data_IF_985737160004
#
_entry.id   IF_985737160004
#
_cell.length_a   1.000
_cell.length_b   1.000
_cell.length_c   1.000
_cell.angle_alpha   90.00
_cell.angle_beta   90.00
_cell.angle_gamma   90.00
#
_symmetry.space_group_name_H-M   'P 1'
#
loop_
_entity.id
_entity.type
_entity.pdbx_description
1 polymer ?
#
# COMPACT_ATOMS: atom_id res chain seq x y z
N UNK A 1 8.52 19.32 -3.40
CA UNK A 1 8.52 20.05 -2.35
C UNK A 1 9.62 20.59 -1.30
N UNK A 2 9.36 21.59 -1.15
CA UNK A 2 10.69 21.91 -0.84
C UNK A 2 11.28 21.70 0.85
N UNK A 3 12.08 21.66 1.28
CA UNK A 3 12.69 21.17 2.61
C UNK A 3 11.81 21.60 3.91
N UNK A 4 11.72 23.04 3.89
CA UNK A 4 10.57 23.39 5.18
C UNK A 4 9.17 23.15 4.71
N UNK A 5 8.77 22.60 3.70
CA UNK A 5 7.13 21.93 3.43
C UNK A 5 7.41 20.53 3.98
N UNK A 6 8.73 19.54 3.42
CA UNK A 6 8.42 18.22 4.30
C UNK A 6 8.53 18.32 5.68
N UNK A 7 9.31 19.37 6.12
CA UNK A 7 9.40 19.29 7.62
C UNK A 7 7.73 19.89 8.40
N UNK A 8 6.92 20.38 7.90
CA UNK A 8 5.87 20.97 8.03
C UNK A 8 4.73 19.43 7.85
N UNK A 9 4.92 18.98 6.92
CA UNK A 9 4.47 17.68 6.41
C UNK A 9 4.46 16.35 7.81
N UNK A 10 5.88 16.33 7.71
CA UNK A 10 6.42 15.44 8.54
C UNK A 10 5.81 15.49 10.03
N UNK A 11 5.70 16.58 10.50
CA UNK A 11 4.95 17.20 11.94
C UNK A 11 4.02 16.83 12.60
N UNK A 12 3.00 17.06 11.31
CA UNK A 12 1.65 17.22 11.13
C UNK A 12 1.16 15.23 11.44
N UNK A 13 1.98 14.68 10.43
CA UNK A 13 2.39 12.76 10.42
C UNK A 13 2.33 12.83 11.88
N UNK A 14 3.51 12.98 12.46
CA UNK A 14 3.87 13.19 13.70
C UNK A 14 2.82 13.04 15.15
N UNK A 15 2.41 14.16 14.90
CA UNK A 15 1.20 14.33 15.43
C UNK A 15 -0.26 13.32 15.34
N UNK A 16 -0.44 13.11 14.10
CA UNK A 16 -1.24 11.75 14.00
C UNK A 16 -1.02 10.92 14.32
N UNK A 17 0.37 10.40 14.07
CA UNK A 17 0.26 8.57 14.61
C UNK A 17 0.26 9.11 15.60
N UNK A 18 0.89 9.67 17.10
CA UNK A 18 1.06 9.92 18.30
C UNK A 18 -0.51 9.64 19.00
N UNK A 19 -1.67 10.57 17.81
CA UNK A 19 -3.06 10.36 18.34
C UNK A 19 -3.42 8.36 17.69
N UNK A 20 -2.65 8.13 16.82
CA UNK A 20 -3.14 6.85 16.58
C UNK A 20 -3.15 5.87 17.19
N UNK A 21 -1.62 6.17 17.57
CA UNK A 21 -1.08 5.47 18.54
C UNK A 21 -1.91 5.11 19.80
N UNK A 22 -2.49 6.15 20.62
CA UNK A 22 -3.00 6.26 21.45
C UNK A 22 -4.13 5.56 21.88
N UNK A 23 -5.34 6.10 20.36
CA UNK A 23 -6.63 6.03 20.18
C UNK A 23 -7.23 4.39 19.68
N UNK A 24 -6.33 3.72 19.08
CA UNK A 24 -6.35 2.70 18.45
C UNK A 24 -5.51 1.55 19.71
N UNK A 25 -4.57 1.88 20.71
CA UNK A 25 -3.83 1.37 21.56
C UNK A 25 -2.54 0.41 21.11
N UNK A 26 -2.29 0.83 19.70
CA UNK A 26 -1.24 0.78 18.78
C UNK A 26 0.14 0.37 19.29
N UNK A 27 0.55 1.05 20.72
CA UNK A 27 1.74 1.35 21.39
C UNK A 27 2.85 0.06 21.41
N UNK A 28 2.48 -1.04 21.16
CA UNK A 28 3.13 -2.13 20.97
C UNK A 28 3.45 -2.47 19.68
N UNK A 29 2.43 -2.27 18.23
CA UNK A 29 3.01 -2.30 17.55
C UNK A 29 3.90 -0.91 16.26
N UNK A 30 3.63 -0.17 16.52
CA UNK A 30 3.88 1.12 15.98
C UNK A 30 5.19 1.44 16.76
N UNK A 31 6.12 1.38 17.07
CA UNK A 31 7.35 1.83 17.77
C UNK A 31 7.40 3.50 17.62
N UNK A 32 8.32 3.91 18.65
CA UNK A 32 9.07 5.35 18.52
C UNK A 32 9.81 5.70 17.39
N UNK A 33 10.42 4.84 17.30
CA UNK A 33 11.16 4.92 15.95
C UNK A 33 10.80 4.85 14.70
N UNK A 34 9.14 4.96 14.16
CA UNK A 34 8.58 4.30 13.01
C UNK A 34 9.26 5.46 12.12
N UNK A 35 9.50 6.48 12.08
CA UNK A 35 10.08 7.56 11.15
C UNK A 35 11.41 7.18 10.45
N UNK A 36 12.10 6.30 11.20
CA UNK A 36 13.69 5.68 10.60
C UNK A 36 13.07 4.41 9.75
N UNK A 37 12.13 3.65 9.30
CA UNK A 37 11.43 3.23 8.57
C UNK A 37 10.92 3.36 7.35
N UNK A 38 11.23 3.82 6.13
CA UNK A 38 10.67 4.28 5.27
C UNK A 38 9.03 3.89 4.67
N UNK A 39 9.60 2.11 4.65
CA UNK A 39 7.93 1.49 4.61
C UNK A 39 7.17 1.87 5.57
N UNK A 40 6.97 1.87 6.51
CA UNK A 40 6.20 2.48 7.88
C UNK A 40 5.90 3.77 7.55
N UNK A 41 6.61 4.61 7.18
CA UNK A 41 6.38 6.33 6.94
C UNK A 41 5.89 6.15 5.57
N UNK A 42 5.75 5.20 4.66
CA UNK A 42 4.55 5.30 3.27
C UNK A 42 3.59 4.88 4.02
N UNK A 43 3.09 3.49 4.32
CA UNK A 43 1.60 3.22 5.20
C UNK A 43 1.16 4.04 5.71
N UNK A 44 1.75 4.27 6.90
CA UNK A 44 1.43 5.77 7.65
C UNK A 44 0.75 6.71 6.87
N UNK A 45 1.66 7.41 5.92
CA UNK A 45 1.06 8.35 5.15
C UNK A 45 -0.14 7.95 4.39
N UNK A 46 0.55 7.03 3.91
CA UNK A 46 -1.74 6.50 3.18
C UNK A 46 -2.68 6.33 4.27
N UNK A 47 -2.47 6.23 5.08
CA UNK A 47 -3.49 5.93 6.38
C UNK A 47 -4.06 7.38 6.54
N UNK A 48 -3.10 8.30 6.91
CA UNK A 48 -3.17 9.52 6.97
C UNK A 48 -3.89 10.45 5.96
N UNK A 49 -3.21 10.14 4.66
CA UNK A 49 -4.59 10.63 3.52
C UNK A 49 -5.79 9.91 3.75
N UNK A 50 -6.06 9.08 3.89
CA UNK A 50 -7.18 8.30 4.12
C UNK A 50 -7.97 8.80 4.88
N UNK A 51 -7.64 8.96 6.61
CA UNK A 51 -8.07 9.52 7.58
C UNK A 51 -8.78 11.10 6.92
N UNK A 52 -7.68 12.08 6.57
CA UNK A 52 -8.00 13.41 6.39
C UNK A 52 -9.37 13.06 5.68
N UNK A 53 -9.28 12.41 3.97
CA UNK A 53 -10.20 12.63 3.32
C UNK A 53 -11.56 11.80 3.93
N UNK A 54 -11.26 11.12 5.10
CA UNK A 54 -12.89 10.76 5.52
C UNK A 54 -13.52 11.63 6.23
N UNK A 55 -12.28 11.91 7.43
CA UNK A 55 -13.44 12.74 8.22
C UNK A 55 -13.27 14.24 8.19
N UNK A 56 -12.11 14.73 7.22
CA UNK A 56 -12.36 16.69 6.93
C UNK A 56 -12.34 16.61 5.17
N UNK A 57 -12.95 15.53 4.31
CA UNK A 57 -13.10 16.14 2.98
C UNK A 57 -14.69 15.80 3.06
N UNK A 58 -15.06 16.53 1.94
CA UNK A 58 -16.44 17.17 1.28
C UNK A 58 -17.43 15.57 1.91
N UNK A 59 -18.52 15.71 2.80
CA UNK A 59 -19.92 14.21 2.01
C UNK A 59 -19.78 14.77 0.55
N UNK A 60 -19.85 13.22 0.07
CA UNK A 60 -19.95 12.77 -1.06
C UNK A 60 -21.11 11.56 -1.40
N UNK A 61 -22.11 11.62 -2.10
CA UNK A 61 -22.65 10.10 -2.57
C UNK A 61 -21.90 8.88 -2.73
N UNK A 62 -22.34 8.10 -1.80
CA UNK A 62 -21.75 6.86 -2.08
C UNK A 62 -20.63 6.70 -0.83
N UNK A 63 -20.69 7.27 -0.29
CA UNK A 63 -19.64 7.46 1.11
C UNK A 63 -20.06 7.26 2.64
N UNK A 64 -21.27 6.64 2.58
CA UNK A 64 -22.09 6.13 3.70
C UNK A 64 -21.32 5.24 4.46
N UNK A 65 -20.25 4.36 4.21
CA UNK A 65 -19.61 3.57 4.99
C UNK A 65 -17.83 3.79 5.10
N UNK A 66 -17.62 5.50 4.72
CA UNK A 66 -16.13 5.43 4.58
C UNK A 66 -15.12 5.34 5.81
N UNK A 67 -15.47 5.93 7.10
CA UNK A 67 -15.22 5.43 8.15
C UNK A 67 -14.85 4.09 8.56
N UNK A 68 -15.98 3.59 8.33
CA UNK A 68 -16.00 2.08 8.93
C UNK A 68 -14.40 1.05 8.17
N UNK A 69 -14.66 1.14 6.43
CA UNK A 69 -13.72 1.30 5.86
C UNK A 69 -12.31 1.82 6.24
N UNK A 70 -12.13 2.85 6.28
CA UNK A 70 -10.77 3.20 6.85
C UNK A 70 -10.40 2.49 8.36
N UNK A 71 -11.32 2.31 8.86
CA UNK A 71 -10.85 1.55 9.95
C UNK A 71 -10.65 -0.10 9.47
N UNK A 72 -11.49 -0.44 8.85
CA UNK A 72 -10.93 -2.22 8.57
C UNK A 72 -9.45 -1.91 7.78
N UNK A 73 -9.24 -0.61 6.72
CA UNK A 73 -8.14 -0.45 6.24
C UNK A 73 -7.12 -0.46 7.28
N UNK A 74 -6.79 0.14 8.09
CA UNK A 74 -5.94 0.39 9.34
C UNK A 74 -5.84 -1.02 9.54
N UNK A 75 -6.61 -1.80 10.25
CA UNK A 75 -6.26 -3.24 10.71
C UNK A 75 -5.73 -3.92 9.99
N UNK A 76 -6.19 -3.39 8.11
CA UNK A 76 -5.40 -4.67 7.58
C UNK A 76 -3.64 -3.92 7.50
N UNK A 77 -3.42 -3.10 7.89
CA UNK A 77 -1.98 -2.83 7.66
C UNK A 77 -1.17 -2.84 9.01
N UNK A 78 -2.20 -2.93 9.74
CA UNK A 78 -1.56 -3.12 11.14
C UNK A 78 -0.33 -4.10 11.67
N UNK A 79 -0.24 -5.43 10.49
CA UNK A 79 0.80 -6.28 10.52
C UNK A 79 2.14 -5.81 9.76
N UNK A 80 2.00 -5.08 8.81
CA UNK A 80 2.64 -3.95 7.84
C UNK A 80 3.69 -2.84 8.82
N UNK A 81 3.07 -2.77 9.68
CA UNK A 81 3.50 -1.40 10.88
C UNK A 81 4.10 -1.93 11.85
N UNK A 82 4.40 -3.38 12.10
CA UNK A 82 4.86 -3.75 13.06
C UNK A 82 6.46 -3.79 12.49
N UNK A 83 7.31 -3.48 13.60
CA UNK A 83 9.12 -3.04 13.21
C UNK A 83 9.08 -4.35 14.58
N UNK A 84 9.02 -5.88 14.20
CA UNK A 84 9.80 -6.75 15.19
C UNK A 84 11.13 -6.52 15.74
N UNK A 85 12.09 -5.66 14.97
CA UNK A 85 13.23 -5.58 15.62
C UNK A 85 13.47 -4.62 16.73
N UNK A 86 12.52 -3.35 16.13
CA UNK A 86 12.56 -1.95 17.30
C UNK A 86 11.35 -2.21 18.49
N UNK A 87 10.67 -4.01 18.14
CA UNK A 87 9.79 -4.04 19.47
C UNK A 87 10.33 -4.33 21.32
N UNK A 88 11.50 -4.14 21.06
CA UNK A 88 12.33 -4.31 22.66
C UNK A 88 12.47 -3.10 22.95
N UNK A 89 12.42 -1.80 22.48
CA UNK A 89 12.73 -0.42 22.65
C UNK A 89 14.01 0.19 22.10
N UNK A 90 15.28 -0.78 21.72
CA UNK A 90 16.35 -0.75 20.66
C UNK A 90 15.73 -0.22 19.27
N UNK A 91 16.33 1.00 18.73
CA UNK A 91 16.13 0.78 17.22
C UNK A 91 17.02 -0.03 16.59
N UNK A 92 17.03 -0.90 15.61
CA UNK A 92 17.60 -1.36 14.24
C UNK A 92 17.62 -0.62 12.89
N UNK A 93 18.44 -0.57 12.52
CA UNK A 93 18.58 0.37 11.28
C UNK A 93 17.98 -0.91 10.14
N UNK A 94 17.04 -0.26 9.34
CA UNK A 94 16.89 -0.87 7.95
C UNK A 94 18.18 -2.06 7.19
N UNK A 95 17.68 -3.25 6.91
CA UNK A 95 19.08 -3.35 5.70
C UNK A 95 19.21 -2.82 4.68
N UNK A 96 20.61 -2.63 4.50
CA UNK A 96 21.12 -1.60 3.31
C UNK A 96 20.01 -2.34 1.61
N UNK A 97 19.53 -1.31 1.36
CA UNK A 97 19.55 -1.31 0.08
C UNK A 97 20.44 -2.17 -1.02
N UNK A 98 19.84 -3.56 -1.17
CA UNK A 98 21.12 -3.52 -2.21
C UNK A 98 20.78 -3.62 -3.76
N UNK A 99 22.04 -2.34 -4.65
CA UNK A 99 21.41 -2.49 -5.97
C UNK A 99 20.92 -3.20 -6.88
N UNK A 100 20.16 -3.00 -7.96
CA UNK A 100 20.17 -3.78 -8.53
C UNK A 100 21.54 -3.95 -9.49
N UNK A 101 21.33 -5.88 -10.00
CA UNK A 101 22.49 -6.15 -10.54
C UNK A 101 22.60 -5.18 -11.80
N UNK A 102 23.96 -4.88 -12.25
CA UNK A 102 24.16 -4.41 -13.57
C UNK A 102 23.34 -5.02 -14.72
N UNK A 103 22.93 -3.90 -15.69
CA UNK A 103 22.04 -4.47 -16.68
C UNK A 103 20.29 -4.82 -16.39
N UNK A 104 20.30 -4.10 -15.48
CA UNK A 104 18.53 -4.52 -14.91
C UNK A 104 17.67 -3.83 -15.64
N UNK A 105 18.10 -2.58 -16.24
CA UNK A 105 16.88 -1.96 -16.83
C UNK A 105 16.80 -1.97 -18.36
N UNK A 106 18.06 -2.58 -18.73
CA UNK A 106 18.20 -3.43 -20.13
C UNK A 106 17.36 -4.48 -20.13
N UNK A 107 17.78 -5.42 -19.26
CA UNK A 107 16.78 -6.37 -18.91
C UNK A 107 15.36 -6.40 -19.33
N UNK A 108 15.08 -5.07 -18.43
CA UNK A 108 14.17 -4.58 -18.56
C UNK A 108 12.98 -4.48 -19.83
N UNK A 109 13.58 -3.61 -20.06
CA UNK A 109 13.25 -2.96 -21.84
C UNK A 109 13.34 -3.86 -23.03
N UNK A 110 14.13 -4.88 -22.89
CA UNK A 110 14.12 -5.87 -23.70
C UNK A 110 12.63 -6.99 -23.29
N UNK A 111 12.16 -6.94 -21.97
CA UNK A 111 10.99 -8.04 -21.48
C UNK A 111 9.85 -6.93 -21.90
N UNK A 112 9.69 -5.61 -21.66
CA UNK A 112 8.43 -4.79 -22.52
C UNK A 112 8.59 -4.86 -23.82
N UNK A 113 9.48 -5.11 -24.63
CA UNK A 113 9.70 -5.81 -26.14
C UNK A 113 8.84 -7.29 -26.31
N UNK A 114 9.02 -8.20 -25.47
CA UNK A 114 8.99 -9.43 -25.31
C UNK A 114 7.29 -9.46 -25.88
N UNK A 115 7.23 -11.05 -26.20
CA UNK A 115 5.88 -11.49 -26.44
C UNK A 115 4.58 -11.22 -25.09
N UNK A 116 5.08 -11.19 -23.83
CA UNK A 116 4.46 -11.13 -22.86
C UNK A 116 3.98 -10.06 -21.91
N UNK A 117 4.37 -8.68 -23.02
CA UNK A 117 3.73 -7.47 -22.98
C UNK A 117 3.06 -7.19 -24.00
N UNK A 118 3.82 -7.94 -25.16
CA UNK A 118 3.13 -6.96 -26.70
C UNK A 118 2.29 -8.14 -27.44
N UNK A 119 1.92 -9.12 -26.67
CA UNK A 119 0.84 -10.16 -27.07
C UNK A 119 -0.81 -10.01 -26.80
N UNK A 120 -1.84 -9.81 -27.35
CA UNK A 120 -3.05 -9.66 -26.88
C UNK A 120 -3.29 -10.43 -25.70
N UNK A 121 -3.88 -9.69 -25.01
CA UNK A 121 -3.98 -10.79 -23.75
C UNK A 121 -5.51 -11.65 -24.03
N UNK A 122 -5.22 -12.99 -23.57
CA UNK A 122 -5.49 -14.19 -23.82
C UNK A 122 -6.04 -14.02 -22.30
N UNK A 123 -7.16 -14.23 -22.03
CA UNK A 123 -7.85 -14.95 -20.90
C UNK A 123 -8.33 -16.91 -20.94
N UNK A 124 -7.41 -17.06 -19.97
CA UNK A 124 -7.67 -18.51 -19.98
C UNK A 124 -8.58 -19.61 -20.16
N UNK A 125 -9.61 -18.60 -19.77
CA UNK A 125 -11.13 -18.67 -19.75
C UNK A 125 -12.11 -18.71 -20.99
N UNK A 126 -11.30 -17.79 -21.99
CA UNK A 126 -11.74 -17.46 -23.16
C UNK A 126 -12.22 -18.95 -24.03
N UNK A 127 -11.33 -20.07 -23.99
CA UNK A 127 -11.78 -21.27 -24.40
C UNK A 127 -12.92 -21.87 -24.13
N UNK A 128 -12.84 -21.78 -22.62
CA UNK A 128 -14.26 -22.81 -21.80
C UNK A 128 -15.46 -22.16 -22.25
N UNK A 129 -15.67 -20.39 -22.14
CA UNK A 129 -16.51 -19.76 -22.76
C UNK A 129 -16.65 -20.61 -24.15
N UNK A 130 -16.01 -20.30 -24.96
CA UNK A 130 -16.50 -20.75 -26.24
C UNK A 130 -16.69 -21.96 -26.72
N UNK A 131 -16.41 -22.77 -25.73
CA UNK A 131 -16.60 -24.49 -25.57
C UNK A 131 -17.80 -24.28 -25.23
N UNK A 132 -18.38 -23.85 -24.27
CA UNK A 132 -19.99 -23.64 -23.72
C UNK A 132 -20.88 -23.13 -24.52
N UNK A 133 -20.42 -22.29 -25.21
CA UNK A 133 -21.01 -21.71 -26.21
C UNK A 133 -21.40 -22.44 -27.80
N UNK A 134 -20.39 -23.02 -28.07
CA UNK A 134 -20.97 -24.00 -29.20
C UNK A 134 -21.41 -25.36 -28.87
N UNK A 135 -20.98 -25.75 -27.38
CA UNK A 135 -22.39 -26.62 -27.08
C UNK A 135 -23.53 -26.34 -26.77
N UNK A 136 -23.89 -25.01 -26.25
CA UNK A 136 -25.36 -24.74 -26.10
C UNK A 136 -25.98 -24.53 -27.82
N UNK A 137 -25.10 -23.90 -29.01
CA UNK A 137 -25.24 -23.92 -30.40
C UNK A 137 -26.11 -25.14 -31.53
N UNK A 138 -25.45 -26.41 -30.53
CA UNK A 138 -25.39 -27.66 -31.34
C UNK A 138 -26.54 -28.06 -31.75
N UNK A 139 -26.99 -28.18 -32.82
CA UNK A 139 -27.96 -28.47 -33.56
C UNK A 139 -28.25 -30.28 -33.09
N UNK A 140 -29.88 -30.14 -32.38
CA UNK A 140 -30.58 -31.33 -31.87
C UNK A 140 -30.29 -32.49 -32.91
#
# INVERSE_FOLDING_TARGET
MEPKERQIRMRELGGWVDWLRRTFELHNKITHCWYRHSPVVEHLTALYAGWMRTYAGEEAPGRELAEADWINTLYAFVPRLQLAACATGAHQEPPLVVPPPPGSDESFDLYLLSDATTASAVHPAAAELNRREDELNAPL
#
